data_IF_094752518164
#
_entry.id   IF_094752518164
#
_cell.length_a   1.000
_cell.length_b   1.000
_cell.length_c   1.000
_cell.angle_alpha   90.00
_cell.angle_beta   90.00
_cell.angle_gamma   90.00
#
_symmetry.space_group_name_H-M   'P 1'
#
loop_
_entity.id
_entity.type
_entity.pdbx_description
1 polymer ?
#
# COMPACT_ATOMS: atom_id res chain seq x y z
N UNK A 1 10.56 11.17 30.99
CA UNK A 1 11.51 10.70 29.89
C UNK A 1 10.49 10.11 28.94
N UNK A 2 10.18 10.94 27.89
CA UNK A 2 9.31 10.69 26.73
C UNK A 2 10.30 9.17 25.84
N UNK A 3 9.43 7.92 25.67
CA UNK A 3 9.68 6.97 25.21
C UNK A 3 10.01 7.54 23.69
N UNK A 4 11.03 8.25 22.70
CA UNK A 4 11.14 8.17 21.43
C UNK A 4 10.08 7.62 21.10
N UNK A 5 8.76 6.76 20.34
CA UNK A 5 8.30 6.15 19.58
C UNK A 5 8.65 5.89 18.36
N UNK A 6 9.96 5.89 17.89
CA UNK A 6 10.48 5.32 16.66
C UNK A 6 9.64 4.12 16.51
N UNK A 7 8.59 3.87 16.45
CA UNK A 7 7.72 3.00 15.65
C UNK A 7 9.18 1.79 14.59
N UNK A 8 9.04 0.84 14.28
CA UNK A 8 10.25 0.07 13.79
C UNK A 8 9.69 0.49 12.44
N UNK A 9 10.73 0.54 11.04
CA UNK A 9 10.43 0.50 9.82
C UNK A 9 9.23 0.21 9.56
N UNK A 10 8.04 0.23 9.01
CA UNK A 10 7.08 -0.30 8.32
C UNK A 10 7.35 -1.41 7.32
N UNK A 11 7.26 -2.94 7.56
CA UNK A 11 8.17 -4.15 5.91
C UNK A 11 7.27 -3.71 5.03
N UNK A 12 7.82 -3.53 3.85
CA UNK A 12 7.29 -3.50 2.44
C UNK A 12 8.07 -3.65 1.60
N UNK A 13 7.05 -4.59 0.40
CA UNK A 13 7.35 -5.22 -0.70
C UNK A 13 6.85 -5.12 -1.98
N UNK A 14 6.71 -4.29 -2.75
CA UNK A 14 6.19 -3.93 -3.98
C UNK A 14 6.53 -4.65 -5.41
N UNK A 15 5.81 -6.01 -6.07
CA UNK A 15 7.03 -6.09 -6.93
C UNK A 15 5.72 -5.41 -8.34
N UNK A 16 6.34 -5.28 -9.34
CA UNK A 16 6.06 -5.05 -10.64
C UNK A 16 6.98 -5.40 -11.70
N UNK A 17 5.99 -5.81 -12.60
CA UNK A 17 6.16 -6.60 -14.10
C UNK A 17 6.46 -5.61 -14.61
N UNK A 18 7.59 -4.60 -14.78
CA UNK A 18 8.65 -3.93 -15.55
C UNK A 18 9.93 -3.58 -15.24
N UNK A 19 10.91 -3.24 -16.08
CA UNK A 19 12.58 -3.37 -15.53
C UNK A 19 12.59 -2.36 -14.72
N UNK A 20 13.81 -2.03 -13.86
CA UNK A 20 14.06 -1.19 -12.74
C UNK A 20 14.21 0.11 -13.04
N UNK A 21 14.49 0.49 -14.75
CA UNK A 21 14.61 2.02 -14.91
C UNK A 21 13.40 2.21 -15.31
N UNK A 22 12.36 1.52 -15.88
CA UNK A 22 10.82 2.13 -15.87
C UNK A 22 10.24 2.10 -14.67
N UNK A 23 10.48 1.28 -13.59
CA UNK A 23 10.21 1.67 -12.44
C UNK A 23 10.48 2.96 -11.30
N UNK A 24 11.59 2.80 -11.55
CA UNK A 24 12.43 4.26 -11.04
C UNK A 24 11.58 5.60 -11.90
N UNK A 25 11.83 5.37 -12.74
CA UNK A 25 10.97 6.75 -13.57
C UNK A 25 9.10 7.15 -12.82
N UNK A 26 8.97 6.22 -12.68
CA UNK A 26 7.12 6.14 -11.87
C UNK A 26 7.53 6.67 -10.84
N UNK A 27 8.65 5.90 -10.09
CA UNK A 27 8.88 5.95 -8.39
C UNK A 27 8.71 7.68 -8.28
N UNK A 28 9.52 8.28 -8.87
CA UNK A 28 9.90 9.84 -8.80
C UNK A 28 8.61 10.64 -8.71
N UNK A 29 7.84 10.17 -9.29
CA UNK A 29 6.67 10.80 -9.42
C UNK A 29 5.60 10.66 -8.40
N UNK A 30 6.16 9.93 -7.07
CA UNK A 30 5.76 9.46 -5.86
C UNK A 30 6.46 10.99 -4.68
N UNK A 31 5.74 10.28 -3.42
CA UNK A 31 5.82 10.93 -2.24
C UNK A 31 7.31 10.06 -1.23
N UNK A 32 7.56 9.05 -1.78
CA UNK A 32 8.19 8.46 -0.99
C UNK A 32 9.48 7.87 -1.56
N UNK A 33 10.73 7.69 -0.80
CA UNK A 33 11.96 7.34 -1.35
C UNK A 33 12.19 5.94 -1.07
N UNK A 34 12.48 5.64 -2.31
CA UNK A 34 11.99 3.88 -2.24
C UNK A 34 13.80 2.85 -2.94
N UNK A 35 13.98 2.50 -2.66
CA UNK A 35 15.11 1.37 -3.00
C UNK A 35 14.38 0.07 -4.36
N UNK A 36 14.87 0.04 -5.04
CA UNK A 36 14.31 -0.71 -6.14
C UNK A 36 15.57 -2.06 -6.50
N UNK A 37 14.97 -3.18 -6.56
CA UNK A 37 16.09 -3.95 -7.35
C UNK A 37 15.49 -5.40 -8.03
N UNK A 38 16.70 -5.48 -8.78
CA UNK A 38 15.54 -5.96 -10.27
C UNK A 38 15.70 -7.84 -9.91
N UNK A 39 14.57 -8.15 -9.82
CA UNK A 39 14.54 -9.76 -9.24
C UNK A 39 14.08 -10.53 -10.69
N UNK A 40 13.50 -11.85 -10.46
CA UNK A 40 13.49 -12.81 -11.32
C UNK A 40 11.94 -12.17 -11.93
N UNK A 41 11.83 -11.77 -13.23
CA UNK A 41 10.44 -11.86 -13.63
C UNK A 41 10.31 -10.52 -13.25
N UNK A 42 10.21 -9.71 -11.79
CA UNK A 42 10.11 -8.93 -11.59
C UNK A 42 10.70 -7.48 -10.95
N UNK A 43 10.50 -6.51 -10.89
CA UNK A 43 11.01 -5.29 -9.99
C UNK A 43 10.51 -5.26 -8.80
N UNK A 44 11.07 -5.25 -7.90
CA UNK A 44 11.46 -5.67 -6.20
C UNK A 44 11.30 -3.56 -5.95
N UNK A 45 10.33 -3.51 -5.21
CA UNK A 45 10.45 -1.85 -4.15
C UNK A 45 10.07 -2.06 -2.88
N UNK A 46 11.28 -1.42 -2.21
CA UNK A 46 10.87 -0.98 -0.74
C UNK A 46 10.67 0.02 -0.42
N UNK A 47 10.32 0.93 0.90
CA UNK A 47 11.14 2.15 1.21
C UNK A 47 11.91 2.75 1.37
N UNK A 48 12.62 3.14 1.35
CA UNK A 48 14.25 3.68 1.62
C UNK A 48 14.03 4.25 3.15
N UNK A 49 13.24 4.99 3.17
CA UNK A 49 13.42 5.66 4.52
C UNK A 49 11.42 5.42 5.52
N UNK A 50 11.06 5.10 6.34
CA UNK A 50 10.17 4.93 7.03
C UNK A 50 9.07 6.35 7.06
N UNK A 51 9.19 7.11 6.51
CA UNK A 51 9.24 8.47 6.61
C UNK A 51 8.59 9.27 5.26
N UNK A 52 7.46 9.51 4.47
CA UNK A 52 7.50 9.91 3.22
C UNK A 52 7.87 11.49 3.59
N UNK A 53 8.11 12.16 2.39
CA UNK A 53 8.41 13.44 1.86
C UNK A 53 7.24 14.62 1.94
N UNK A 54 6.17 14.42 3.03
CA UNK A 54 5.15 14.81 2.57
C UNK A 54 4.45 14.94 4.10
N UNK A 55 3.55 16.18 4.36
CA UNK A 55 3.07 16.32 6.37
C UNK A 55 2.23 15.56 6.80
N UNK A 56 1.70 14.96 7.75
CA UNK A 56 0.56 13.97 8.10
C UNK A 56 -0.65 14.52 7.12
N UNK A 57 -1.89 13.76 7.07
CA UNK A 57 -1.48 12.15 7.21
C UNK A 57 -0.86 11.30 6.29
N UNK A 58 -0.15 11.54 5.38
CA UNK A 58 0.45 10.95 4.20
C UNK A 58 2.30 11.35 4.64
N UNK A 59 2.62 11.00 5.92
CA UNK A 59 3.84 10.80 6.19
C UNK A 59 4.68 9.23 6.91
N UNK A 60 4.13 8.65 6.55
CA UNK A 60 4.01 7.36 6.80
C UNK A 60 4.44 6.74 5.15
N UNK A 61 5.80 6.42 5.18
CA UNK A 61 5.99 5.91 3.70
C UNK A 61 5.48 4.50 3.46
N UNK A 62 5.47 3.53 4.07
CA UNK A 62 4.46 1.88 3.90
C UNK A 62 2.98 2.36 3.39
N UNK A 63 2.57 3.09 4.01
CA UNK A 63 1.16 3.53 3.74
C UNK A 63 0.89 3.72 2.41
N UNK A 64 2.20 5.14 1.81
CA UNK A 64 1.84 6.04 0.96
C UNK A 64 2.25 4.98 -0.20
N UNK A 65 3.04 3.89 0.05
CA UNK A 65 3.39 2.72 -0.94
C UNK A 65 2.18 2.02 -1.58
N UNK A 66 2.00 1.61 -0.30
CA UNK A 66 1.01 0.41 -0.16
C UNK A 66 -0.40 1.29 -0.89
N UNK A 67 -1.05 2.35 -1.02
CA UNK A 67 -2.17 3.04 -1.56
C UNK A 67 -1.61 3.43 -3.02
N UNK A 68 -0.26 3.14 -3.18
CA UNK A 68 -0.03 4.03 -4.34
C UNK A 68 -0.54 3.53 -5.79
N UNK A 69 -1.49 4.08 -6.73
CA UNK A 69 -1.59 3.64 -8.09
C UNK A 69 -0.40 2.78 -8.92
N UNK A 70 -0.62 1.69 -9.43
CA UNK A 70 0.66 1.14 -10.50
C UNK A 70 -0.04 1.89 -11.70
N UNK A 71 0.90 2.18 -12.47
CA UNK A 71 0.35 2.68 -13.97
C UNK A 71 0.07 1.61 -14.55
N UNK A 72 -0.87 1.54 -15.68
CA UNK A 72 -1.88 0.49 -16.73
C UNK A 72 -0.62 -0.65 -16.97
N UNK A 73 -0.09 0.11 -17.72
CA UNK A 73 1.98 -0.58 -18.60
C UNK A 73 2.66 -1.90 -17.16
N UNK A 74 2.39 -1.34 -16.04
CA UNK A 74 2.96 -2.16 -15.03
C UNK A 74 2.47 -2.90 -14.20
N UNK A 75 1.21 -3.15 -14.70
CA UNK A 75 0.01 -4.08 -14.00
C UNK A 75 0.50 -5.47 -14.80
N UNK A 76 0.15 -6.96 -14.13
CA UNK A 76 -0.17 -6.46 -12.80
C UNK A 76 1.55 -6.63 -11.47
N UNK A 77 0.88 -6.02 -10.42
CA UNK A 77 1.52 -5.96 -9.48
C UNK A 77 1.13 -6.49 -8.08
N UNK A 78 1.59 -6.71 -7.20
CA UNK A 78 1.24 -7.17 -5.96
C UNK A 78 1.99 -6.63 -4.94
N UNK A 79 1.91 -5.86 -4.03
CA UNK A 79 2.27 -6.02 -2.74
C UNK A 79 1.83 -5.98 -1.49
N UNK A 80 3.15 -6.39 -0.30
CA UNK A 80 2.51 -6.67 0.74
C UNK A 80 3.41 -6.10 1.75
N UNK A 81 2.98 -5.58 2.61
CA UNK A 81 2.84 -4.32 3.81
C UNK A 81 2.54 -4.75 4.89
N UNK A 82 3.40 -4.91 5.87
CA UNK A 82 2.81 -4.38 7.37
C UNK A 82 2.91 -3.01 8.10
N UNK A 83 1.38 -2.92 7.75
CA UNK A 83 0.52 -1.61 8.33
C UNK A 83 0.02 -1.69 9.62
N UNK A 84 0.32 -1.11 10.62
CA UNK A 84 -0.33 -1.37 12.11
C UNK A 84 -0.12 -2.24 12.42
N UNK A 85 0.46 -3.49 12.39
CA UNK A 85 0.12 -4.59 13.47
C UNK A 85 -0.76 -5.38 12.21
N UNK A 86 -0.69 -4.86 11.01
CA UNK A 86 -1.64 -6.19 10.56
C UNK A 86 -0.36 -6.15 8.64
N UNK A 87 -0.85 -7.60 8.30
CA UNK A 87 -0.37 -7.96 6.79
C UNK A 87 -1.44 -7.19 5.72
N UNK A 88 -1.07 -6.41 4.88
CA UNK A 88 -1.62 -5.91 3.91
C UNK A 88 -1.29 -6.42 2.70
N UNK A 89 -1.99 -7.68 2.11
CA UNK A 89 -1.96 -7.83 0.58
C UNK A 89 -2.14 -6.98 -0.75
N UNK A 90 -1.60 -6.76 -1.67
CA UNK A 90 -2.92 -5.22 -2.79
C UNK A 90 -2.27 -6.12 -3.82
N UNK A 91 -3.60 -6.31 -5.14
CA UNK A 91 -3.27 -6.49 -6.22
C UNK A 91 -3.71 -5.31 -7.33
N UNK A 92 -2.68 -4.97 -7.81
CA UNK A 92 -3.24 -4.14 -9.48
C UNK A 92 -3.46 -5.14 -10.06
N UNK A 93 -4.45 -5.73 -10.58
CA UNK A 93 -4.59 -6.78 -11.86
C UNK A 93 -4.38 -6.12 -12.75
N UNK A 94 -3.74 -6.92 -14.02
CA UNK A 94 -3.86 -6.71 -15.56
C UNK A 94 -5.63 -6.09 -15.93
N UNK A 95 -5.35 -5.34 -17.05
CA UNK A 95 -6.46 -4.77 -17.70
C UNK A 95 -7.08 -3.67 -17.26
N UNK A 96 -7.81 -2.85 -18.24
CA UNK A 96 -8.32 -1.55 -18.52
C UNK A 96 -9.50 -1.84 -16.70
N UNK A 97 -9.33 0.04 -16.16
CA UNK A 97 -10.41 0.38 -15.52
C UNK A 97 -10.12 -0.99 -13.82
N UNK A 98 -9.36 -1.71 -13.94
CA UNK A 98 -9.48 -2.59 -12.51
C UNK A 98 -8.73 -1.55 -11.36
N UNK A 99 -10.05 -1.95 -10.61
CA UNK A 99 -9.36 -0.96 -9.07
C UNK A 99 -8.31 -2.03 -8.46
N UNK A 100 -7.59 -1.46 -7.22
CA UNK A 100 -6.99 -1.82 -6.66
C UNK A 100 -7.31 -3.40 -5.64
N UNK A 101 -6.71 -4.16 -5.11
CA UNK A 101 -7.51 -5.46 -4.58
C UNK A 101 -6.62 -5.61 -2.84
N UNK A 102 -7.61 -5.76 -2.34
CA UNK A 102 -6.88 -5.13 -0.95
C UNK A 102 -7.55 -6.69 0.13
N UNK A 103 -6.43 -7.78 0.46
CA UNK A 103 -6.68 -8.49 1.54
C UNK A 103 -5.83 -8.26 2.96
N UNK A 104 -6.66 -7.83 3.85
CA UNK A 104 -6.13 -7.81 5.46
C UNK A 104 -6.31 -8.86 6.41
N UNK A 105 -5.06 -9.04 6.81
CA UNK A 105 -4.66 -10.28 7.83
C UNK A 105 -4.31 -9.53 9.17
N UNK A 106 -4.61 -9.98 10.28
CA UNK A 106 -4.61 -9.89 11.72
C UNK A 106 -4.25 -10.92 12.29
N UNK A 107 -3.23 -10.91 13.35
CA UNK A 107 -2.97 -11.60 14.12
C UNK A 107 -3.79 -12.42 15.46
N UNK A 108 -4.57 -13.17 15.83
CA UNK A 108 -5.33 -14.26 16.31
C UNK A 108 -6.69 -13.92 15.39
N UNK A 109 -7.39 -13.26 14.56
CA UNK A 109 -8.07 -13.42 13.63
C UNK A 109 -8.05 -14.07 11.98
N UNK A 110 -7.44 -13.74 11.83
CA UNK A 110 -6.74 -14.02 10.47
C UNK A 110 -7.42 -13.04 9.14
N UNK A 111 -8.18 -13.51 8.00
CA UNK A 111 -8.38 -12.36 7.11
C UNK A 111 -9.50 -11.80 7.75
N UNK A 112 -9.38 -10.12 7.83
CA UNK A 112 -10.25 -9.40 8.13
C UNK A 112 -11.26 -8.77 7.12
N UNK A 113 -12.60 -8.30 7.64
CA UNK A 113 -13.26 -7.77 6.31
C UNK A 113 -13.05 -5.78 6.75
N UNK A 114 -12.95 -5.48 5.23
CA UNK A 114 -12.55 -4.06 5.04
C UNK A 114 -13.34 -3.41 4.52
N UNK A 115 -14.68 -3.09 4.59
CA UNK A 115 -16.20 -2.87 3.71
C UNK A 115 -15.72 -1.17 2.77
N UNK A 116 -14.44 -0.37 2.95
CA UNK A 116 -14.41 0.57 1.84
C UNK A 116 -13.04 -0.16 0.85
N UNK A 117 -12.86 -1.08 0.99
CA UNK A 117 -11.01 -1.63 0.26
C UNK A 117 -12.69 -2.74 -0.43
N UNK A 118 -11.99 -2.22 -1.88
CA UNK A 118 -12.09 -3.91 -2.77
C UNK A 118 -11.41 -4.76 -2.20
N UNK A 119 -11.86 -6.02 -2.45
CA UNK A 119 -11.78 -7.42 -1.36
C UNK A 119 -10.46 -8.21 -2.55
N UNK A 120 -9.51 -8.33 -2.28
CA UNK A 120 -8.81 -9.14 -2.90
C UNK A 120 -9.32 -10.71 -2.70
N UNK A 121 -9.45 -11.55 -3.91
CA UNK A 121 -9.67 -12.99 -3.81
C UNK A 121 -8.02 -14.02 -4.25
N UNK A 122 -8.11 -14.97 -3.37
CA UNK A 122 -6.95 -16.03 -3.80
C UNK A 122 -7.10 -16.37 -5.30
N UNK A 123 -7.65 -16.30 -5.96
CA UNK A 123 -7.52 -16.91 -7.51
C UNK A 123 -7.13 -15.92 -8.26
N UNK A 124 -7.04 -14.34 -7.85
CA UNK A 124 -6.88 -13.28 -8.50
C UNK A 124 -5.66 -12.96 -8.37
N UNK A 125 -5.05 -13.35 -6.83
CA UNK A 125 -3.97 -13.12 -6.45
C UNK A 125 -2.86 -14.19 -7.13
N UNK A 126 -3.35 -15.00 -7.20
CA UNK A 126 -2.57 -16.56 -7.42
C UNK A 126 -2.51 -16.35 -9.20
N UNK A 127 -3.69 -15.70 -9.69
CA UNK A 127 -3.45 -15.46 -11.78
C UNK A 127 -2.00 -13.72 -11.59
N UNK A 128 -2.33 -13.10 -10.47
CA UNK A 128 -0.98 -12.33 -10.29
C UNK A 128 -0.17 -12.54 -9.90
N UNK A 129 0.42 -13.34 -9.15
CA UNK A 129 1.68 -14.02 -8.86
C UNK A 129 2.12 -14.85 -10.70
N UNK A 130 1.16 -15.16 -11.16
CA UNK A 130 1.35 -16.12 -12.32
C UNK A 130 1.22 -17.60 -12.19
N UNK A 131 0.54 -17.71 -11.78
CA UNK A 131 0.03 -19.26 -11.24
C UNK A 131 1.03 -20.08 -11.70
N UNK A 132 2.01 -20.26 -10.31
CA UNK A 132 2.97 -20.70 -10.17
C UNK A 132 2.96 -22.43 -10.25
N UNK A 133 3.82 -22.95 -11.33
CA UNK A 133 2.98 -24.85 -11.31
C UNK A 133 3.26 -25.57 -9.60
N UNK A 134 2.03 -25.85 -9.26
CA UNK A 134 1.58 -27.08 -8.27
C UNK A 134 0.99 -26.67 -6.92
N UNK A 135 1.20 -25.06 -6.77
CA UNK A 135 0.42 -23.99 -5.88
C UNK A 135 -0.91 -24.06 -6.17
N UNK A 136 -1.79 -24.49 -5.29
CA UNK A 136 -3.25 -24.49 -5.39
C UNK A 136 -3.71 -23.51 -4.28
N UNK A 137 -5.07 -22.77 -4.47
CA UNK A 137 -5.71 -22.08 -3.89
C UNK A 137 -6.20 -22.52 -2.74
N UNK A 138 -5.89 -24.06 -2.14
CA UNK A 138 -6.00 -24.49 -0.85
C UNK A 138 -4.49 -23.88 0.26
N UNK A 139 -3.52 -23.97 -0.41
CA UNK A 139 -2.08 -23.75 0.07
C UNK A 139 -2.04 -22.30 0.58
N UNK A 140 -2.33 -21.74 -0.36
CA UNK A 140 -2.74 -19.94 0.31
C UNK A 140 -3.57 -19.81 1.31
N UNK A 141 -4.92 -20.76 0.90
CA UNK A 141 -6.37 -20.80 1.92
C UNK A 141 -6.09 -21.01 3.14
N UNK A 142 -4.69 -22.36 3.47
CA UNK A 142 -4.04 -22.44 4.77
C UNK A 142 -3.60 -21.71 5.78
N UNK A 143 -2.26 -20.84 4.89
CA UNK A 143 -1.46 -19.82 5.61
C UNK A 143 -2.62 -18.44 6.20
N UNK A 144 -3.27 -18.29 5.00
CA UNK A 144 -4.66 -16.84 5.68
C UNK A 144 -5.46 -17.37 6.57
N UNK A 145 -5.62 -18.48 6.55
CA UNK A 145 -6.69 -19.26 7.84
C UNK A 145 -5.40 -19.34 9.18
N UNK A 146 -4.21 -19.63 9.47
CA UNK A 146 -3.35 -19.57 10.49
C UNK A 146 -3.83 -17.83 11.05
N UNK A 147 -4.40 -18.17 12.12
CA UNK A 147 -4.11 -16.42 13.21
C UNK A 147 -2.86 -16.65 13.89
N UNK A 148 -1.95 -17.20 14.19
CA UNK A 148 -0.58 -17.08 14.43
C UNK A 148 0.52 -16.47 13.41
N UNK A 149 1.23 -16.31 14.66
CA UNK A 149 2.82 -15.68 13.95
C UNK A 149 2.41 -14.04 14.26
N UNK A 150 3.14 -13.29 13.65
CA UNK A 150 3.57 -11.71 13.48
C UNK A 150 3.01 -11.89 11.48
N UNK A 151 2.24 -10.46 11.25
CA UNK A 151 2.01 -9.92 10.28
C UNK A 151 3.29 -10.11 8.95
N UNK A 152 4.63 -9.72 9.22
CA UNK A 152 5.68 -10.05 9.01
C UNK A 152 5.67 -11.62 8.39
N UNK A 153 5.96 -12.66 9.33
CA UNK A 153 5.69 -14.03 9.36
C UNK A 153 4.79 -14.63 7.78
N UNK A 154 3.46 -13.84 8.39
CA UNK A 154 2.45 -14.23 7.31
C UNK A 154 2.99 -13.73 5.88
N UNK A 155 3.18 -12.76 5.57
CA UNK A 155 3.67 -11.75 4.07
C UNK A 155 5.23 -13.09 3.90
N UNK A 156 5.99 -13.01 4.82
CA UNK A 156 7.13 -13.92 4.50
C UNK A 156 6.72 -15.60 3.61
N UNK A 157 5.96 -15.71 4.31
CA UNK A 157 5.27 -17.05 4.26
C UNK A 157 4.63 -17.33 2.77
N UNK A 158 3.50 -16.19 2.55
CA UNK A 158 2.98 -16.37 1.43
C UNK A 158 3.97 -15.45 0.35
N UNK A 159 5.08 -15.13 0.61
CA UNK A 159 5.87 -14.77 -0.49
C UNK A 159 6.75 -16.63 -0.83
N UNK A 160 7.19 -17.14 0.36
CA UNK A 160 7.02 -18.23 -0.32
C UNK A 160 6.28 -19.56 -0.99
N UNK A 161 4.78 -19.35 -0.43
CA UNK A 161 4.09 -20.32 -1.08
C UNK A 161 3.75 -20.12 -2.53
N UNK A 162 3.63 -18.52 -2.82
CA UNK A 162 3.57 -17.95 -4.52
C UNK A 162 4.71 -18.18 -4.95
N UNK A 163 5.92 -18.50 -4.50
CA UNK A 163 7.52 -18.66 -5.53
C UNK A 163 7.38 -17.04 -5.83
N UNK A 164 7.11 -16.13 -5.27
CA UNK A 164 7.38 -14.61 -5.55
C UNK A 164 9.12 -14.09 -5.24
N UNK A 165 9.76 -13.76 -5.71
CA UNK A 165 11.06 -13.23 -5.05
C UNK A 165 10.74 -12.18 -4.50
N UNK A 166 11.74 -11.86 -4.17
CA UNK A 166 12.00 -10.09 -3.04
C UNK A 166 12.15 -10.57 -1.18
N UNK A 167 11.84 -11.81 -0.84
CA UNK A 167 12.06 -11.94 0.93
C UNK A 167 13.47 -11.39 1.33
N UNK A 168 14.08 -10.95 1.05
CA UNK A 168 15.24 -10.32 1.27
C UNK A 168 14.28 -8.71 1.50
N UNK A 169 14.51 -8.07 0.46
CA UNK A 169 13.94 -6.75 0.26
C UNK A 169 12.60 -6.53 1.63
N UNK A 170 11.82 -7.61 1.18
CA UNK A 170 10.32 -7.46 2.48
C UNK A 170 11.20 -7.59 3.96
N UNK A 171 12.25 -8.25 4.73
CA UNK A 171 12.94 -8.54 5.62
C UNK A 171 13.64 -7.28 6.14
N UNK A 172 13.69 -6.02 5.34
CA UNK A 172 14.41 -5.20 4.91
C UNK A 172 16.24 -5.33 4.79
N UNK A 173 16.94 -6.81 4.40
CA UNK A 173 18.03 -6.98 3.85
C UNK A 173 18.05 -6.39 2.72
N UNK A 174 19.74 -6.22 2.39
CA UNK A 174 20.11 -5.73 0.96
C UNK A 174 20.06 -7.02 -0.03
N UNK A 175 19.46 -6.57 -1.40
CA UNK A 175 19.36 -6.85 -2.16
C UNK A 175 20.54 -6.75 -3.27
N UNK A 176 21.29 -7.43 -4.03
CA UNK A 176 21.93 -7.52 -5.14
C UNK A 176 21.50 -6.22 -6.01
N UNK A 177 22.16 -5.71 -6.97
CA UNK A 177 21.50 -4.70 -7.47
C UNK A 177 20.62 -3.14 -7.54
N UNK A 178 20.11 -3.50 -5.84
CA UNK A 178 19.40 -2.45 -4.91
C UNK A 178 20.08 -1.04 -5.57
N UNK A 179 19.00 -0.25 -5.60
CA UNK A 179 19.39 1.35 -5.63
C UNK A 179 18.29 1.89 -5.38
N UNK A 180 18.53 3.36 -4.85
CA UNK A 180 17.40 4.33 -3.93
C UNK A 180 17.07 5.21 -5.14
N UNK A 181 15.78 5.43 -5.20
CA UNK A 181 15.02 6.04 -5.91
C UNK A 181 14.47 7.80 -5.35
N UNK A 182 15.01 8.98 -5.06
CA UNK A 182 14.34 10.33 -4.45
C UNK A 182 12.73 10.05 -5.26
N UNK A 183 11.92 10.57 -4.49
CA UNK A 183 11.27 11.28 -5.04
C UNK A 183 11.26 12.66 -5.40
N UNK A 184 10.47 13.52 -6.79
CA UNK A 184 10.53 14.67 -7.33
C UNK A 184 10.50 15.53 -5.99
N UNK A 185 11.34 16.67 -6.09
CA UNK A 185 11.26 17.79 -5.01
C UNK A 185 9.51 18.59 -5.24
N UNK A 186 10.22 18.51 -6.82
CA UNK A 186 8.99 19.55 -7.50
C UNK A 186 7.43 18.72 -7.40
N UNK A 187 7.46 17.80 -7.26
CA UNK A 187 6.17 16.81 -7.13
C UNK A 187 5.53 16.79 -5.98
N UNK A 188 6.41 16.54 -4.70
CA UNK A 188 6.19 16.26 -3.75
C UNK A 188 5.67 18.16 -3.12
N UNK A 189 6.16 19.10 -3.43
CA UNK A 189 5.40 20.05 -3.07
C UNK A 189 4.08 20.84 -3.77
N UNK A 190 4.34 20.19 -5.28
CA UNK A 190 3.13 20.33 -5.74
C UNK A 190 1.73 19.77 -5.23
N UNK A 191 2.14 18.35 -4.42
CA UNK A 191 1.14 17.31 -3.59
C UNK A 191 0.40 18.44 -2.21
N UNK A 192 1.61 18.57 -1.55
CA UNK A 192 1.55 19.34 -0.39
C UNK A 192 0.54 20.32 -0.54
N UNK A 193 0.90 21.23 -1.62
CA UNK A 193 -0.27 22.75 -2.34
C UNK A 193 -2.09 21.80 -2.03
N UNK A 194 -1.50 21.17 -3.05
CA UNK A 194 -3.12 20.22 -3.59
C UNK A 194 -3.71 19.76 -1.91
N UNK A 195 -3.17 19.18 -1.46
CA UNK A 195 -3.79 18.79 0.00
C UNK A 195 -4.30 19.79 1.03
N UNK A 196 -3.54 21.15 1.06
CA UNK A 196 -3.53 22.25 2.31
C UNK A 196 -5.10 23.24 1.22
N UNK A 197 -4.95 23.12 0.03
CA UNK A 197 -6.18 23.62 -0.72
C UNK A 197 -7.32 22.73 -0.58
N UNK A 198 -7.34 21.40 -0.75
CA UNK A 198 -8.27 20.50 -0.25
C UNK A 198 -8.98 20.74 1.04
N UNK A 199 -8.18 20.72 1.98
CA UNK A 199 -8.05 21.06 3.90
C UNK A 199 -9.19 21.84 3.76
N UNK A 200 -8.44 23.04 3.01
CA UNK A 200 -9.29 24.71 3.26
C UNK A 200 -10.29 24.52 2.65
N UNK A 201 -10.70 24.06 1.74
CA UNK A 201 -11.91 24.04 0.87
C UNK A 201 -12.80 23.16 1.62
N UNK A 202 -12.18 22.50 2.27
CA UNK A 202 -13.18 21.21 3.45
C UNK A 202 -13.30 21.93 4.73
N UNK A 203 -12.53 22.58 5.21
CA UNK A 203 -12.86 23.69 6.16
C UNK A 203 -13.98 25.01 6.02
N UNK A 204 -13.71 25.45 5.04
CA UNK A 204 -14.74 26.74 4.49
C UNK A 204 -16.44 25.47 3.93
N UNK A 205 -16.27 24.92 3.77
CA UNK A 205 -17.72 23.99 3.61
C UNK A 205 -18.22 23.58 4.58
N UNK A 206 -17.35 22.97 5.92
CA UNK A 206 -18.08 22.45 7.40
C UNK A 206 -18.44 23.80 7.98
N UNK A 207 -17.45 25.48 7.71
CA UNK A 207 -17.71 26.17 8.61
C UNK A 207 -19.22 27.39 8.06
N UNK A 208 -19.71 27.01 6.40
CA UNK A 208 -20.53 27.53 5.81
C UNK A 208 -21.43 26.74 5.92
N UNK A 209 -22.23 25.30 6.41
CA UNK A 209 -23.02 24.60 6.17
C UNK A 209 -23.64 24.18 8.21
N UNK A 210 -22.30 24.43 9.01
CA UNK A 210 -22.26 24.44 10.43
C UNK A 210 -22.90 25.39 10.86
N UNK A 211 -23.65 26.11 10.35
CA UNK A 211 -23.95 27.57 10.37
C UNK A 211 -25.69 27.84 10.34
N UNK A 212 -25.83 26.91 9.64
CA UNK A 212 -27.84 26.73 9.69
C UNK A 212 -28.72 25.46 10.19
N UNK A 213 -29.52 26.34 10.87
CA UNK A 213 -30.21 24.75 11.39
C UNK A 213 -31.57 24.82 10.40
N UNK A 214 -31.49 23.80 10.02
CA UNK A 214 -33.17 23.94 9.43
C UNK A 214 -34.26 23.82 9.96
N UNK A 215 -35.10 24.68 9.41
CA UNK A 215 -36.39 24.54 9.95
C UNK A 215 -37.04 25.49 11.26
N UNK A 216 -36.69 26.58 11.35
CA UNK A 216 -37.95 27.50 12.46
C UNK A 216 -38.56 27.97 11.29
N UNK A 217 -39.81 27.46 10.90
CA UNK A 217 -40.69 28.23 10.56
C UNK A 217 -41.79 28.46 11.52
N UNK A 218 -41.47 29.62 11.72
CA UNK A 218 -42.48 30.27 13.12
C UNK A 218 -43.84 29.84 12.46
N UNK A 219 -45.16 29.39 12.53
CA UNK A 219 -46.55 29.05 12.30
C UNK A 219 -46.50 30.22 13.13
N UNK A 220 -47.00 31.52 12.54
CA UNK A 220 -47.90 32.86 13.55
C UNK A 220 -49.13 32.33 13.08
N UNK A 221 -49.87 32.27 14.56
CA UNK A 221 -51.01 32.00 14.97
C UNK A 221 -51.79 33.31 14.13
N UNK A 222 -53.13 33.35 13.21
CA UNK A 222 -54.09 34.27 13.34
C UNK A 222 -55.17 33.04 12.90
#
# INVERSE_FOLDING_TARGET
MAADGRGAPGHGLLLVRRSPGAVGRWLRTGLVATTVAPLEGWTGVTVAHDTAHTAAPFDVAVEVLAARPVPRRARPAIGLFEVHGRAAVTVHPAGLRRPQLWLVWQPDDGVVETPSLHRLGIETLLAAAGSPDGVRPADVSAVLRTGEGSPLDLLDTLVGVLRLPGRELLVGRDCTGASDVEPSSRGVLMFDRLVADEAQHRAEWEAAWNGRPPGTTSRDAS
#
